data_IF_912026968084
#
_entry.id   IF_912026968084
#
_cell.length_a   1.000
_cell.length_b   1.000
_cell.length_c   1.000
_cell.angle_alpha   90.00
_cell.angle_beta   90.00
_cell.angle_gamma   90.00
#
_symmetry.space_group_name_H-M   'P 1'
#
loop_
_entity.id
_entity.type
_entity.pdbx_description
1 polymer ?
#
# COMPACT_ATOMS: atom_id res chain seq x y z
N UNK A 1 29.73 -15.71 -9.04
CA UNK A 1 29.75 -16.39 -10.10
C UNK A 1 27.35 -15.57 -10.17
N UNK A 2 27.67 -14.90 -10.92
CA UNK A 2 26.11 -14.06 -11.04
C UNK A 2 25.31 -14.92 -11.76
N UNK A 3 24.05 -15.01 -11.29
CA UNK A 3 22.99 -15.40 -11.93
C UNK A 3 21.89 -14.14 -12.22
N UNK A 4 22.41 -14.04 -13.81
CA UNK A 4 20.92 -13.48 -14.05
C UNK A 4 19.62 -13.77 -14.37
N UNK A 5 18.70 -12.07 -14.48
CA UNK A 5 17.36 -12.45 -14.76
C UNK A 5 17.16 -13.61 -15.88
N UNK A 6 16.30 -14.45 -15.55
CA UNK A 6 14.93 -14.48 -16.54
C UNK A 6 13.80 -14.13 -15.80
N UNK A 7 12.94 -13.73 -15.98
CA UNK A 7 11.24 -13.62 -15.20
C UNK A 7 10.08 -14.04 -16.36
N UNK A 8 8.80 -14.55 -15.36
CA UNK A 8 7.91 -14.80 -16.53
C UNK A 8 6.49 -14.16 -15.08
N UNK A 9 5.75 -13.74 -16.43
CA UNK A 9 4.32 -12.92 -15.21
C UNK A 9 3.34 -13.85 -14.00
N UNK A 10 2.41 -13.07 -13.96
CA UNK A 10 1.53 -13.52 -13.32
C UNK A 10 0.72 -12.45 -13.22
N UNK A 11 -0.81 -12.31 -13.67
CA UNK A 11 -1.75 -11.64 -13.46
C UNK A 11 -2.71 -11.65 -12.08
N UNK A 12 -3.43 -10.50 -12.10
CA UNK A 12 -4.48 -10.54 -11.24
C UNK A 12 -5.33 -10.74 -11.40
N UNK A 13 -5.66 -11.99 -10.50
CA UNK A 13 -7.81 -12.37 -10.49
C UNK A 13 -8.44 -11.54 -9.74
N UNK A 14 -9.40 -10.73 -10.30
CA UNK A 14 -10.45 -10.31 -9.33
C UNK A 14 -11.31 -11.47 -10.00
N UNK A 15 -11.99 -12.08 -8.53
CA UNK A 15 -13.19 -12.74 -8.06
C UNK A 15 -14.15 -12.44 -8.08
N UNK A 16 -15.16 -11.82 -9.18
CA UNK A 16 -16.27 -10.25 -8.68
C UNK A 16 -17.65 -12.08 -8.14
N UNK A 17 -17.73 -12.21 -7.13
CA UNK A 17 -18.65 -13.55 -6.68
C UNK A 17 -20.04 -12.23 -6.53
N UNK A 18 -20.39 -12.41 -8.04
CA UNK A 18 -21.80 -11.99 -8.25
C UNK A 18 -22.76 -12.79 -8.65
N UNK A 19 -23.64 -12.80 -7.48
CA UNK A 19 -24.69 -14.01 -7.34
C UNK A 19 -25.65 -13.36 -8.60
N UNK A 20 -25.37 -14.25 -10.02
CA UNK A 20 -26.73 -14.00 -10.83
C UNK A 20 -27.83 -13.93 -10.24
N UNK A 21 -28.39 -13.24 -10.47
CA UNK A 21 -30.19 -13.57 -10.23
C UNK A 21 -30.39 -13.71 -11.67
N UNK A 22 -30.55 -14.71 -12.32
CA UNK A 22 -31.45 -15.18 -13.52
C UNK A 22 -32.76 -14.84 -13.10
N UNK A 23 -33.24 -13.77 -14.17
CA UNK A 23 -34.87 -13.84 -14.19
C UNK A 23 -34.95 -12.88 -15.37
N UNK A 24 -35.43 -13.80 -16.64
CA UNK A 24 -35.12 -13.40 -18.00
C UNK A 24 -36.41 -12.27 -18.08
N UNK A 25 -35.99 -11.06 -18.37
CA UNK A 25 -36.89 -10.19 -19.21
C UNK A 25 -36.87 -10.25 -20.61
N UNK A 26 -37.79 -11.04 -20.92
CA UNK A 26 -37.85 -11.40 -22.23
C UNK A 26 -38.53 -10.89 -23.03
N UNK A 27 -38.19 -9.76 -23.85
CA UNK A 27 -39.30 -9.10 -24.87
C UNK A 27 -39.44 -10.17 -26.09
N UNK A 28 -40.59 -10.22 -26.09
CA UNK A 28 -41.15 -11.04 -27.08
C UNK A 28 -42.83 -10.06 -27.54
N UNK A 29 -42.17 -9.55 -29.19
CA UNK A 29 -43.08 -9.23 -29.86
C UNK A 29 -44.53 -9.81 -29.96
N UNK A 30 -45.33 -8.83 -30.78
CA UNK A 30 -47.09 -9.43 -30.73
C UNK A 30 -47.29 -10.45 -31.67
N UNK A 31 -47.90 -11.51 -31.92
CA UNK A 31 -48.80 -12.00 -32.85
C UNK A 31 -50.24 -12.48 -32.38
N UNK A 32 -51.40 -12.13 -32.87
CA UNK A 32 -52.45 -12.38 -32.49
C UNK A 32 -52.89 -14.22 -32.84
N UNK A 33 -53.81 -14.45 -31.69
CA UNK A 33 -55.19 -14.96 -32.43
C UNK A 33 -56.05 -15.94 -31.12
N UNK A 34 -57.26 -15.37 -31.44
CA UNK A 34 -58.35 -16.28 -31.07
C UNK A 34 -58.53 -17.60 -30.15
N UNK A 35 -59.38 -17.44 -29.23
CA UNK A 35 -60.44 -18.54 -28.63
C UNK A 35 -59.73 -18.56 -27.22
N UNK A 36 -60.27 -19.29 -26.01
CA UNK A 36 -61.59 -18.72 -25.79
C UNK A 36 -62.29 -19.71 -24.47
N UNK A 37 -62.85 -19.74 -23.69
CA UNK A 37 -63.79 -20.27 -22.73
C UNK A 37 -63.08 -20.44 -21.22
N UNK A 38 -63.94 -20.50 -19.71
CA UNK A 38 -63.65 -20.91 -18.54
C UNK A 38 -62.48 -20.10 -18.18
N UNK A 39 -62.81 -19.33 -16.86
CA UNK A 39 -62.05 -18.71 -15.66
C UNK A 39 -62.14 -19.82 -14.65
N UNK A 40 -61.21 -19.52 -14.11
CA UNK A 40 -60.88 -20.67 -12.82
C UNK A 40 -59.94 -19.45 -11.81
N UNK A 41 -61.41 -19.06 -10.58
CA UNK A 41 -60.76 -18.66 -9.78
C UNK A 41 -59.58 -19.30 -8.83
N UNK A 42 -58.37 -18.99 -8.96
CA UNK A 42 -57.42 -19.40 -7.89
C UNK A 42 -57.15 -18.44 -6.71
N UNK A 43 -57.22 -18.88 -5.78
CA UNK A 43 -57.19 -17.59 -4.45
C UNK A 43 -55.49 -17.52 -4.42
N UNK A 44 -54.74 -16.78 -4.39
CA UNK A 44 -53.63 -16.10 -4.15
C UNK A 44 -52.71 -16.27 -2.65
N UNK A 45 -52.33 -17.11 -2.12
CA UNK A 45 -52.08 -16.91 -0.26
C UNK A 45 -51.43 -15.76 -0.78
N UNK A 46 -51.67 -14.70 0.63
CA UNK A 46 -50.97 -13.21 0.88
C UNK A 46 -49.89 -13.91 2.14
N UNK A 47 -48.80 -14.06 1.21
CA UNK A 47 -47.55 -13.97 1.54
C UNK A 47 -47.03 -12.66 2.34
N UNK A 48 -47.11 -12.92 3.71
CA UNK A 48 -46.41 -12.09 4.51
C UNK A 48 -45.35 -11.63 4.04
N UNK A 49 -44.86 -9.94 3.74
CA UNK A 49 -43.45 -9.90 3.41
C UNK A 49 -42.52 -9.81 4.54
N UNK A 50 -42.67 -11.01 5.08
CA UNK A 50 -41.59 -11.30 6.23
C UNK A 50 -40.28 -10.18 5.41
N UNK A 51 -39.65 -9.23 6.65
CA UNK A 51 -38.51 -8.77 6.66
C UNK A 51 -37.22 -9.57 6.38
N UNK A 52 -36.83 -9.91 5.26
CA UNK A 52 -35.77 -10.02 4.95
C UNK A 52 -34.64 -8.84 5.35
N UNK A 53 -34.55 -8.58 6.39
CA UNK A 53 -33.69 -7.75 7.05
C UNK A 53 -32.27 -8.22 6.54
N UNK A 54 -31.78 -7.94 5.27
CA UNK A 54 -30.29 -8.43 5.24
C UNK A 54 -29.36 -7.69 5.24
N UNK A 55 -28.63 -8.19 6.79
CA UNK A 55 -27.67 -7.32 7.57
C UNK A 55 -26.51 -7.57 6.68
N UNK A 56 -26.69 -6.92 5.77
CA UNK A 56 -25.66 -6.48 5.14
C UNK A 56 -23.95 -5.94 5.64
N UNK A 57 -23.69 -6.91 5.89
CA UNK A 57 -22.69 -6.68 6.66
C UNK A 57 -21.22 -6.24 5.56
N UNK A 58 -20.42 -5.11 5.65
CA UNK A 58 -19.71 -4.66 4.34
C UNK A 58 -18.50 -5.01 5.22
N UNK A 59 -17.61 -5.58 4.78
CA UNK A 59 -16.23 -5.90 5.33
C UNK A 59 -15.10 -5.08 4.68
N UNK A 60 -14.52 -4.26 5.05
CA UNK A 60 -13.32 -3.44 5.12
C UNK A 60 -12.44 -4.08 5.06
N UNK A 61 -11.29 -4.07 4.42
CA UNK A 61 -9.85 -4.99 4.08
C UNK A 61 -8.77 -3.97 4.20
N UNK A 62 -7.94 -3.82 5.27
CA UNK A 62 -6.99 -2.78 5.15
C UNK A 62 -5.51 -3.41 4.61
N UNK A 63 -4.64 -3.27 4.32
CA UNK A 63 -3.71 -4.10 3.16
C UNK A 63 -2.63 -3.45 3.48
N UNK A 64 -1.76 -3.83 3.98
CA UNK A 64 -0.34 -3.76 4.94
C UNK A 64 0.58 -4.96 4.79
N UNK A 65 1.95 -4.66 4.56
CA UNK A 65 3.24 -5.94 4.64
C UNK A 65 3.13 -6.72 6.02
N UNK A 66 2.67 -6.24 7.13
CA UNK A 66 3.41 -6.53 8.36
C UNK A 66 5.15 -6.03 8.63
N UNK A 67 5.72 -6.18 9.82
CA UNK A 67 6.87 -5.84 10.59
C UNK A 67 7.21 -6.67 11.14
N UNK A 68 8.40 -8.06 11.08
CA UNK A 68 8.75 -8.62 11.48
C UNK A 68 9.45 -8.12 12.65
N UNK A 69 9.01 -8.14 14.14
CA UNK A 69 9.49 -8.41 15.43
C UNK A 69 10.56 -8.99 15.81
N UNK A 70 10.94 -10.06 15.48
CA UNK A 70 12.43 -10.88 15.81
C UNK A 70 12.27 -11.69 14.54
N UNK A 71 14.31 -11.55 15.15
CA UNK A 71 15.30 -12.09 13.69
C UNK A 71 14.58 -13.34 13.47
N UNK A 72 14.29 -14.37 13.95
CA UNK A 72 13.31 -15.86 13.30
C UNK A 72 12.23 -15.23 12.21
N UNK A 73 11.15 -14.52 12.50
CA UNK A 73 10.53 -14.44 11.85
C UNK A 73 11.13 -13.10 10.31
N UNK A 74 12.20 -12.64 10.66
CA UNK A 74 12.58 -11.60 9.61
C UNK A 74 13.44 -12.93 8.82
N UNK A 75 14.14 -13.76 9.15
CA UNK A 75 14.29 -14.70 8.01
C UNK A 75 13.06 -15.44 7.63
N UNK A 76 12.20 -15.51 7.85
CA UNK A 76 11.23 -16.21 7.46
C UNK A 76 10.32 -15.59 6.32
N UNK A 77 10.11 -14.26 6.71
CA UNK A 77 9.38 -12.96 5.96
C UNK A 77 10.63 -12.77 4.63
N UNK A 78 11.81 -13.09 5.08
CA UNK A 78 12.64 -12.86 4.32
C UNK A 78 12.85 -13.92 2.68
N UNK A 79 12.92 -15.10 3.27
CA UNK A 79 12.60 -16.24 2.72
C UNK A 79 11.17 -16.44 1.76
N UNK A 80 10.01 -16.15 2.12
CA UNK A 80 8.85 -16.09 1.82
C UNK A 80 9.17 -14.69 0.74
N UNK A 81 9.33 -13.15 1.01
CA UNK A 81 9.60 -12.78 0.05
C UNK A 81 10.53 -13.26 -1.15
N UNK A 82 11.60 -13.91 -1.11
CA UNK A 82 12.48 -14.55 -1.88
C UNK A 82 11.85 -15.17 -2.76
N UNK A 83 10.95 -16.32 -2.41
CA UNK A 83 10.10 -17.74 -2.56
C UNK A 83 9.47 -16.54 -3.77
N UNK A 84 8.35 -15.16 -3.30
CA UNK A 84 7.24 -14.94 -4.01
C UNK A 84 7.80 -14.25 -5.09
N UNK A 85 9.17 -13.45 -5.36
CA UNK A 85 9.63 -13.34 -6.21
C UNK A 85 10.41 -13.90 -6.93
N UNK A 86 11.40 -14.47 -6.41
CA UNK A 86 12.08 -15.53 -7.33
C UNK A 86 11.74 -16.91 -7.82
N UNK A 87 10.25 -17.01 -7.42
CA UNK A 87 9.69 -18.07 -7.91
C UNK A 87 10.36 -19.61 -7.05
N UNK A 88 11.41 -19.41 -6.76
CA UNK A 88 11.84 -20.80 -5.45
C UNK A 88 10.87 -21.99 -4.84
N UNK A 89 11.42 -23.05 -4.67
CA UNK A 89 10.63 -23.35 -3.37
C UNK A 89 11.37 -22.79 -2.07
N UNK A 90 10.31 -22.96 -1.25
CA UNK A 90 10.51 -22.53 -0.01
C UNK A 90 11.98 -22.74 0.47
N UNK A 91 12.27 -23.74 0.51
CA UNK A 91 13.49 -24.65 1.46
C UNK A 91 14.78 -23.97 0.73
N UNK A 92 14.69 -24.11 -0.42
CA UNK A 92 16.06 -23.19 -1.27
C UNK A 92 16.08 -21.74 -0.63
N UNK A 93 15.32 -20.83 -0.52
CA UNK A 93 15.19 -19.80 0.19
C UNK A 93 15.24 -19.32 0.90
N UNK A 94 15.14 -20.51 2.16
CA UNK A 94 15.65 -20.39 3.34
C UNK A 94 16.88 -20.61 3.81
N UNK A 95 17.35 -21.59 3.27
CA UNK A 95 18.91 -22.32 3.10
C UNK A 95 19.73 -21.00 2.56
N UNK A 96 19.37 -20.16 1.38
CA UNK A 96 20.44 -18.95 0.88
C UNK A 96 19.87 -18.09 2.19
N UNK A 97 18.72 -17.65 2.90
CA UNK A 97 18.82 -16.50 3.68
C UNK A 97 19.19 -16.90 4.93
N UNK A 98 19.81 -18.32 5.34
CA UNK A 98 20.78 -18.68 6.52
C UNK A 98 21.62 -18.53 6.13
N UNK A 99 22.47 -19.05 5.23
CA UNK A 99 23.70 -19.01 4.83
C UNK A 99 24.34 -17.17 4.69
N UNK A 100 23.35 -16.46 4.12
CA UNK A 100 23.52 -14.84 4.00
C UNK A 100 23.70 -13.86 5.30
N UNK A 101 22.69 -14.41 6.07
CA UNK A 101 22.27 -13.77 7.29
C UNK A 101 23.30 -12.97 7.99
N UNK A 102 24.56 -13.60 8.34
CA UNK A 102 25.64 -12.76 8.78
C UNK A 102 25.95 -11.42 7.94
N UNK A 103 25.89 -11.43 6.94
CA UNK A 103 26.51 -10.59 6.00
C UNK A 103 24.94 -9.04 5.42
N UNK A 104 23.54 -9.81 5.90
CA UNK A 104 22.30 -9.11 5.73
C UNK A 104 22.29 -7.75 7.19
N UNK A 105 23.70 -7.10 7.73
CA UNK A 105 23.80 -5.97 8.88
C UNK A 105 22.26 -5.14 8.24
N UNK A 106 21.78 -4.54 7.98
CA UNK A 106 20.27 -3.98 7.00
C UNK A 106 19.10 -4.71 8.44
N UNK A 107 18.77 -5.76 7.60
CA UNK A 107 17.97 -6.33 8.47
C UNK A 107 18.10 -6.62 9.81
N UNK A 108 19.61 -6.98 10.25
CA UNK A 108 19.46 -7.26 11.69
C UNK A 108 19.44 -6.00 12.46
N UNK A 109 19.65 -4.57 12.09
CA UNK A 109 19.57 -2.96 13.06
C UNK A 109 18.34 -2.67 12.35
N UNK A 110 17.33 -3.07 11.63
CA UNK A 110 16.52 -2.70 11.73
C UNK A 110 15.38 -3.16 12.47
N UNK A 111 15.50 -4.48 13.16
CA UNK A 111 14.84 -5.28 13.50
C UNK A 111 15.08 -4.80 15.36
N UNK A 112 16.68 -4.97 14.88
CA UNK A 112 16.67 -4.45 16.74
C UNK A 112 16.40 -2.61 17.30
N UNK A 113 16.66 -2.15 16.05
CA UNK A 113 15.84 -0.51 16.85
C UNK A 113 14.51 -0.33 17.15
N UNK A 114 13.65 -1.33 16.02
CA UNK A 114 12.17 -0.98 16.35
C UNK A 114 11.94 -2.44 17.27
N UNK A 115 12.28 -3.06 18.02
CA UNK A 115 12.08 -3.78 18.92
C UNK A 115 11.58 -3.28 20.14
N UNK A 116 11.83 -2.04 20.08
CA UNK A 116 11.45 -0.93 21.17
C UNK A 116 10.10 0.23 20.39
N UNK A 117 10.40 0.16 19.38
CA UNK A 117 8.97 1.16 19.04
C UNK A 117 7.41 0.04 19.17
N UNK A 118 6.38 1.23 19.15
CA UNK A 118 4.84 0.98 18.81
C UNK A 118 5.21 -0.18 17.37
N UNK A 119 4.08 -1.67 18.32
CA UNK A 119 3.87 -2.31 17.34
C UNK A 119 2.93 -1.85 15.89
N UNK A 120 3.39 -1.71 14.53
CA UNK A 120 2.72 -1.78 13.59
C UNK A 120 1.29 -2.50 13.54
N UNK A 121 0.94 -3.53 14.45
CA UNK A 121 -0.37 -4.18 14.39
C UNK A 121 -1.35 -3.23 15.41
N UNK A 122 -0.79 -2.65 16.14
CA UNK A 122 -1.41 -1.89 16.85
C UNK A 122 -2.25 -0.63 16.55
N UNK A 123 -1.02 0.13 16.00
CA UNK A 123 -1.36 1.43 14.58
C UNK A 123 -2.41 0.64 13.99
N UNK A 124 -2.25 -0.35 13.18
CA UNK A 124 -3.40 -0.77 11.74
C UNK A 124 -4.74 -1.15 13.27
N UNK A 125 -4.70 -1.25 14.27
CA UNK A 125 -5.94 -1.90 15.04
C UNK A 125 -6.65 -0.99 15.16
N UNK A 126 -5.70 0.01 15.99
CA UNK A 126 -6.49 1.74 16.29
C UNK A 126 -7.06 1.87 14.97
N UNK A 127 -6.80 2.44 14.11
CA UNK A 127 -7.01 2.90 12.72
C UNK A 127 -8.10 2.04 12.34
N UNK A 128 -8.31 0.52 13.07
CA UNK A 128 -9.21 -0.05 11.83
C UNK A 128 -10.34 0.00 12.59
N UNK A 129 -10.45 0.08 13.97
CA UNK A 129 -11.48 0.45 15.01
C UNK A 129 -11.97 1.86 14.32
N UNK A 130 -11.28 3.29 14.62
CA UNK A 130 -11.96 4.61 14.30
C UNK A 130 -12.51 4.60 12.36
N UNK A 131 -11.94 3.71 12.07
CA UNK A 131 -12.40 3.65 10.51
C UNK A 131 -14.19 2.80 10.66
N UNK A 132 -14.06 1.67 11.50
CA UNK A 132 -15.60 0.99 11.16
C UNK A 132 -16.28 2.30 12.29
N UNK A 133 -15.61 3.04 13.24
CA UNK A 133 -16.81 3.91 13.96
C UNK A 133 -17.28 5.35 13.16
N UNK A 134 -16.37 5.39 12.50
CA UNK A 134 -16.71 6.57 10.92
C UNK A 134 -17.54 6.06 10.40
N UNK A 135 -17.42 4.67 9.37
CA UNK A 135 -18.28 4.53 8.80
C UNK A 135 -19.33 3.90 9.00
N UNK A 136 -19.34 3.54 10.56
CA UNK A 136 -20.86 2.86 10.76
C UNK A 136 -21.75 4.24 11.10
N UNK A 137 -21.25 5.39 11.72
CA UNK A 137 -21.85 6.57 12.36
C UNK A 137 -22.20 7.54 10.30
N UNK A 138 -21.39 7.33 9.14
CA UNK A 138 -21.41 8.79 8.10
C UNK A 138 -22.48 7.53 6.98
N UNK A 139 -22.60 6.36 7.29
CA UNK A 139 -23.20 5.75 6.07
C UNK A 139 -23.73 4.46 6.89
N UNK A 140 -25.19 5.23 7.77
CA UNK A 140 -26.01 3.88 8.59
C UNK A 140 -26.73 2.71 7.58
N UNK A 141 -26.92 3.61 6.67
CA UNK A 141 -28.12 3.23 5.33
C UNK A 141 -27.59 1.73 5.03
N UNK A 142 -26.14 1.50 4.74
CA UNK A 142 -25.28 0.39 3.80
C UNK A 142 -25.14 -0.91 5.35
N UNK A 143 -25.80 -1.05 6.34
CA UNK A 143 -25.51 -1.60 7.40
C UNK A 143 -24.22 -1.79 7.43
N UNK A 144 -24.26 -2.98 9.06
CA UNK A 144 -23.05 -2.84 10.07
C UNK A 144 -21.87 -2.98 9.27
N UNK A 145 -20.62 -1.98 9.33
CA UNK A 145 -19.32 -2.14 8.99
C UNK A 145 -18.48 -3.10 9.58
N UNK A 146 -17.51 -3.99 8.97
CA UNK A 146 -16.75 -4.24 10.22
C UNK A 146 -14.96 -4.40 9.43
N UNK A 147 -14.01 -3.47 10.05
CA UNK A 147 -12.98 -3.41 9.34
C UNK A 147 -12.12 -4.78 9.85
N UNK A 148 -11.37 -5.21 9.06
CA UNK A 148 -10.22 -5.49 9.22
C UNK A 148 -8.89 -5.51 8.30
N UNK A 149 -7.90 -6.73 8.79
CA UNK A 149 -6.46 -6.09 7.91
C UNK A 149 -5.94 -7.04 7.31
N UNK A 150 -5.48 -7.17 6.07
CA UNK A 150 -4.24 -8.18 5.41
C UNK A 150 -3.30 -7.76 4.66
N UNK A 151 -3.27 -8.25 3.56
CA UNK A 151 -2.01 -8.29 2.56
C UNK A 151 -1.98 -7.68 1.21
N UNK A 152 -1.65 -6.51 0.39
CA UNK A 152 -1.71 -6.27 -0.88
C UNK A 152 -3.13 -6.13 -1.83
N UNK A 153 -3.47 -4.28 -2.08
CA UNK A 153 -2.95 -3.29 -2.04
C UNK A 153 -3.92 -1.77 -2.72
N UNK A 154 -3.06 -0.71 -3.18
CA UNK A 154 -3.89 0.34 -3.70
C UNK A 154 -4.71 1.23 -2.15
N UNK A 155 -4.07 2.18 -2.56
CA UNK A 155 -4.57 3.12 -1.71
C UNK A 155 -5.10 4.74 -2.17
N UNK A 156 -6.20 5.35 -1.98
CA UNK A 156 -6.49 6.19 -2.31
C UNK A 156 -6.46 8.00 -1.83
N UNK A 157 -5.57 8.91 -2.18
CA UNK A 157 -5.15 9.84 -1.51
C UNK A 157 -4.10 10.62 -0.93
N UNK A 158 -3.28 9.71 -0.67
CA UNK A 158 -1.85 9.97 -0.17
C UNK A 158 -1.12 11.70 -0.36
N UNK A 159 -1.42 11.69 -1.43
CA UNK A 159 -1.07 13.35 -1.50
C UNK A 159 -1.59 14.55 -0.77
N UNK A 160 -3.33 14.27 -0.55
CA UNK A 160 -3.77 14.97 0.41
C UNK A 160 -2.87 15.24 2.02
N UNK A 161 -2.72 13.98 2.65
CA UNK A 161 -2.20 13.75 3.76
C UNK A 161 -0.83 14.54 3.83
N UNK A 162 0.31 14.39 2.52
CA UNK A 162 1.74 14.48 2.37
C UNK A 162 1.47 16.81 2.13
N UNK A 163 0.50 16.91 1.83
CA UNK A 163 0.79 18.40 1.31
C UNK A 163 0.50 19.34 2.63
N UNK A 164 -0.90 18.30 4.03
CA UNK A 164 -0.76 18.84 4.81
C UNK A 164 0.64 18.98 5.60
N UNK A 165 0.64 18.02 5.55
CA UNK A 165 2.29 17.76 6.51
C UNK A 165 3.59 19.47 5.55
N UNK A 166 3.63 18.58 4.47
CA UNK A 166 4.71 19.80 4.18
C UNK A 166 4.42 21.32 4.38
N UNK A 167 3.17 21.72 4.21
CA UNK A 167 2.53 23.04 4.33
C UNK A 167 2.74 23.77 5.69
N UNK A 168 3.17 22.62 6.99
CA UNK A 168 3.46 23.00 8.35
C UNK A 168 5.19 23.99 8.34
N UNK A 169 5.62 22.89 7.58
CA UNK A 169 6.73 22.88 7.39
C UNK A 169 7.53 23.94 6.03
N UNK A 170 6.50 24.75 5.33
CA UNK A 170 6.92 24.95 3.63
C UNK A 170 8.61 26.35 3.79
N UNK A 171 7.93 27.16 5.10
CA UNK A 171 9.27 28.37 4.58
C UNK A 171 10.58 28.14 5.09
N UNK A 172 10.78 26.93 6.20
CA UNK A 172 12.07 26.55 6.99
C UNK A 172 12.72 25.73 5.74
N UNK A 173 11.89 25.52 4.52
CA UNK A 173 13.41 24.90 3.45
C UNK A 173 13.38 25.05 2.14
N UNK A 174 14.60 25.17 1.40
CA UNK A 174 14.70 25.55 0.02
C UNK A 174 14.15 24.60 -0.73
N UNK A 175 14.11 23.61 -0.58
CA UNK A 175 13.70 22.29 -1.53
C UNK A 175 13.27 21.17 -0.83
N UNK A 176 12.69 20.58 -1.43
CA UNK A 176 12.25 18.80 -0.72
C UNK A 176 12.51 17.94 -1.87
N UNK A 177 12.97 16.57 -1.19
CA UNK A 177 13.54 15.10 -1.89
C UNK A 177 12.52 14.45 -1.40
N UNK A 178 11.54 13.97 -2.16
CA UNK A 178 10.73 12.55 -2.19
C UNK A 178 11.26 11.47 -2.19
N UNK A 179 11.82 10.74 -1.27
CA UNK A 179 12.48 9.26 -1.09
C UNK A 179 11.18 7.87 -1.27
N UNK A 180 11.55 6.95 -1.37
CA UNK A 180 11.00 5.56 -2.25
C UNK A 180 11.73 4.61 -2.46
N UNK A 181 11.08 3.51 -1.35
CA UNK A 181 11.85 2.17 -1.87
C UNK A 181 12.15 1.62 -3.33
N UNK A 182 13.28 1.20 -3.54
CA UNK A 182 13.20 1.21 -5.36
C UNK A 182 12.86 -0.34 -5.76
N UNK A 183 11.57 -0.28 -6.12
CA UNK A 183 10.90 -1.78 -6.51
C UNK A 183 11.60 -2.50 -7.79
N UNK A 184 11.79 -3.37 -7.55
CA UNK A 184 12.85 -4.48 -8.80
C UNK A 184 11.33 -5.57 -9.35
N UNK A 185 11.39 -5.73 -10.55
CA UNK A 185 10.87 -6.56 -11.45
C UNK A 185 9.99 -5.55 -12.45
N UNK A 186 9.24 -6.26 -12.79
CA UNK A 186 8.13 -6.06 -14.11
C UNK A 186 7.04 -4.96 -13.37
N UNK A 187 6.67 -4.45 -12.13
CA UNK A 187 5.82 -3.41 -11.57
C UNK A 187 6.76 -2.41 -11.53
N UNK A 188 8.42 -2.48 -11.42
CA UNK A 188 9.09 -1.34 -11.10
C UNK A 188 8.65 -0.23 -11.97
N UNK A 189 8.62 -0.25 -13.23
CA UNK A 189 8.44 1.18 -14.02
C UNK A 189 6.70 1.78 -13.85
N UNK A 190 5.91 0.88 -13.30
CA UNK A 190 4.33 1.53 -12.82
C UNK A 190 4.62 1.77 -11.90
N UNK A 191 5.22 1.43 -10.65
CA UNK A 191 5.57 1.83 -9.41
C UNK A 191 6.61 3.40 -9.32
N UNK A 192 7.52 3.71 -9.91
CA UNK A 192 7.65 4.73 -10.39
C UNK A 192 7.23 5.75 -10.86
N UNK A 193 6.34 5.30 -11.86
CA UNK A 193 5.17 6.35 -12.59
C UNK A 193 4.51 6.93 -11.61
N UNK A 194 3.90 5.89 -10.81
CA UNK A 194 2.63 6.32 -9.55
C UNK A 194 3.22 7.29 -8.49
N UNK A 195 4.57 6.52 -7.72
CA UNK A 195 5.41 7.83 -6.90
C UNK A 195 5.80 8.97 -7.50
N UNK A 196 6.28 8.90 -8.39
CA UNK A 196 6.59 10.38 -9.77
C UNK A 196 5.20 10.90 -9.79
N UNK A 197 4.21 10.60 -10.00
CA UNK A 197 2.54 11.50 -10.24
C UNK A 197 2.10 12.09 -8.93
N UNK A 198 2.10 11.40 -7.60
CA UNK A 198 2.01 11.52 -6.34
C UNK A 198 2.70 12.40 -5.80
N UNK A 199 4.22 12.60 -5.70
CA UNK A 199 5.41 13.72 -5.91
C UNK A 199 4.53 14.77 -6.64
N UNK A 200 4.14 15.16 -7.63
CA UNK A 200 3.94 15.81 -8.89
C UNK A 200 2.51 16.58 -8.02
N UNK A 201 1.58 15.75 -7.89
CA UNK A 201 -0.07 16.27 -7.06
C UNK A 201 0.12 16.86 -5.59
N UNK A 202 1.15 16.43 -5.03
CA UNK A 202 1.90 17.00 -3.68
C UNK A 202 2.11 18.61 -4.33
N UNK A 203 2.97 18.82 -5.03
CA UNK A 203 3.93 19.65 -5.38
C UNK A 203 2.97 20.91 -6.15
N UNK A 204 2.06 20.27 -7.01
CA UNK A 204 0.88 21.08 -7.43
C UNK A 204 -0.20 21.81 -6.56
N UNK A 205 -0.41 21.34 -5.36
CA UNK A 205 -1.18 21.34 -3.89
C UNK A 205 -0.24 22.22 -3.45
N UNK A 206 1.35 22.69 -3.72
CA UNK A 206 1.80 23.42 -2.91
C UNK A 206 2.44 24.42 -3.78
N UNK A 207 1.67 24.82 -5.13
CA UNK A 207 1.79 25.64 -6.02
C UNK A 207 3.61 25.62 -6.60
N UNK A 208 4.14 24.61 -6.89
CA UNK A 208 5.28 24.26 -7.24
C UNK A 208 6.14 25.59 -6.42
N UNK A 209 6.16 25.67 -5.13
CA UNK A 209 6.64 26.70 -4.59
C UNK A 209 8.38 26.63 -4.34
N UNK A 210 8.43 25.38 -3.91
CA UNK A 210 9.64 24.73 -3.60
C UNK A 210 10.48 23.93 -4.80
N UNK A 211 11.26 23.78 -5.11
CA UNK A 211 12.42 23.13 -6.01
C UNK A 211 12.66 21.78 -5.38
N UNK A 212 12.20 20.24 -5.92
CA UNK A 212 12.32 19.19 -5.61
C UNK A 212 12.67 18.07 -6.51
N UNK A 213 13.28 16.65 -6.11
CA UNK A 213 13.59 15.57 -6.64
C UNK A 213 12.94 14.66 -6.31
N UNK A 214 13.01 13.18 -6.66
CA UNK A 214 12.53 11.67 -6.22
C UNK A 214 14.13 11.06 -6.23
N UNK A 215 14.07 10.56 -5.08
CA UNK A 215 15.20 9.74 -5.12
C UNK A 215 15.02 8.34 -4.92
N UNK A 216 15.85 6.93 -4.86
CA UNK A 216 15.50 5.57 -4.40
C UNK A 216 15.85 4.97 -3.60
N UNK A 217 16.01 4.41 -2.82
CA UNK A 217 16.73 3.84 -1.60
C UNK A 217 16.37 2.31 -1.30
N UNK A 218 17.74 1.32 -1.43
CA UNK A 218 17.27 -0.20 -1.39
C UNK A 218 16.62 -0.47 0.27
N UNK A 219 15.45 -1.01 0.33
CA UNK A 219 14.49 -1.12 1.41
C UNK A 219 14.69 -1.60 2.59
N UNK A 220 14.67 -2.19 3.51
CA UNK A 220 15.38 -3.09 4.51
C UNK A 220 15.56 -4.51 4.15
N UNK A 221 14.59 -5.09 3.66
CA UNK A 221 14.12 -6.21 2.87
C UNK A 221 14.91 -6.51 1.61
N UNK A 222 14.94 -5.46 1.41
CA UNK A 222 16.30 -5.74 0.08
C UNK A 222 17.62 -5.34 -0.01
N UNK A 223 18.59 -6.50 -0.75
CA UNK A 223 19.55 -6.77 -1.12
C UNK A 223 20.01 -5.09 -2.01
N UNK A 224 21.27 -5.06 -1.25
CA UNK A 224 21.88 -3.62 -2.05
C UNK A 224 21.16 -3.51 -3.63
N UNK A 225 21.30 -2.29 -4.28
CA UNK A 225 20.91 -1.93 -5.43
C UNK A 225 22.25 -0.98 -6.13
N UNK A 226 22.62 -0.90 -7.21
CA UNK A 226 23.66 -0.05 -7.59
C UNK A 226 23.30 1.03 -8.73
N UNK A 227 21.43 1.57 -8.16
CA UNK A 227 21.21 2.78 -9.27
C UNK A 227 21.76 3.83 -8.55
N UNK A 228 23.00 4.41 -8.86
CA UNK A 228 23.66 5.33 -8.32
C UNK A 228 23.01 7.13 -8.84
N UNK A 229 22.49 6.74 -10.10
CA UNK A 229 22.03 8.08 -10.26
C UNK A 229 21.16 8.55 -9.74
N UNK A 230 19.85 7.91 -9.51
CA UNK A 230 18.80 8.24 -8.75
C UNK A 230 18.39 7.69 -7.51
N UNK A 231 19.95 7.60 -6.81
CA UNK A 231 20.05 7.58 -5.14
C UNK A 231 20.33 9.20 -4.82
N UNK A 232 19.70 8.87 -3.13
CA UNK A 232 19.62 9.72 -2.13
C UNK A 232 20.65 10.93 -2.30
N UNK A 233 22.09 10.41 -2.23
CA UNK A 233 23.47 10.83 -2.55
C UNK A 233 23.15 11.73 -3.68
N UNK A 234 23.03 11.28 -4.61
CA UNK A 234 23.17 11.90 -5.77
C UNK A 234 22.00 13.17 -6.04
N UNK A 235 21.06 12.60 -5.79
CA UNK A 235 19.83 13.79 -6.21
C UNK A 235 20.27 14.85 -4.73
N UNK A 236 20.37 14.61 -3.55
CA UNK A 236 20.61 15.75 -2.88
C UNK A 236 22.26 16.58 -3.12
N UNK A 237 22.82 16.00 -3.96
CA UNK A 237 24.54 16.47 -4.83
C UNK A 237 23.90 17.95 -5.47
N UNK A 238 22.66 17.14 -6.41
CA UNK A 238 22.43 17.44 -7.56
C UNK A 238 21.53 18.82 -6.91
N UNK A 239 20.45 19.27 -6.08
CA UNK A 239 19.52 20.08 -5.18
C UNK A 239 21.06 21.16 -4.77
N UNK A 240 22.09 20.98 -4.00
CA UNK A 240 23.02 21.57 -3.22
C UNK A 240 23.64 22.28 -4.26
N UNK A 241 24.26 21.60 -5.47
CA UNK A 241 24.73 22.40 -6.94
C UNK A 241 23.48 23.26 -7.36
N UNK A 242 22.73 23.03 -7.02
CA UNK A 242 21.56 24.11 -7.91
C UNK A 242 20.96 25.29 -6.60
N UNK A 243 22.35 25.14 -5.56
CA UNK A 243 22.21 26.14 -4.27
C UNK A 243 20.97 25.93 -3.15
N UNK A 244 20.61 25.00 -3.51
CA UNK A 244 19.57 24.51 -2.08
C UNK A 244 19.72 23.87 -0.97
N UNK A 245 20.38 24.26 -0.24
CA UNK A 245 20.97 23.64 1.39
C UNK A 245 20.07 23.22 2.12
N UNK A 246 18.90 24.12 2.14
CA UNK A 246 17.85 23.05 3.52
C UNK A 246 17.03 22.44 2.47
N UNK A 247 16.98 20.77 2.61
CA UNK A 247 16.35 19.88 2.07
C UNK A 247 15.50 19.38 2.84
N UNK A 248 14.26 19.50 2.86
CA UNK A 248 12.89 18.40 3.70
C UNK A 248 13.22 17.46 2.51
N UNK A 249 13.06 15.96 3.19
CA UNK A 249 13.01 14.69 2.75
C UNK A 249 11.65 14.21 3.75
N UNK A 250 11.13 13.45 2.34
CA UNK A 250 9.52 13.01 2.98
C UNK A 250 9.30 11.35 2.11
N UNK A 251 9.05 10.49 3.06
CA UNK A 251 9.01 9.07 2.32
C UNK A 251 7.74 8.95 2.03
N UNK A 252 7.50 9.36 0.44
CA UNK A 252 6.31 9.54 0.21
C UNK A 252 4.96 8.54 -0.08
N UNK A 253 5.86 7.08 0.26
CA UNK A 253 5.03 6.23 0.03
C UNK A 253 5.12 5.17 1.69
N UNK A 254 5.46 5.88 2.33
CA UNK A 254 4.93 5.71 3.83
C UNK A 254 4.31 6.39 5.05
N UNK A 255 3.30 6.33 4.28
CA UNK A 255 1.97 7.18 5.55
C UNK A 255 2.55 6.75 7.24
N UNK A 256 2.92 5.28 7.24
CA UNK A 256 2.94 4.73 8.50
C UNK A 256 4.55 4.73 9.25
N UNK A 257 5.08 4.79 10.14
CA UNK A 257 6.06 4.53 10.76
C UNK A 257 6.62 2.72 10.38
N UNK A 258 7.86 2.80 9.83
CA UNK A 258 8.54 1.21 9.33
C UNK A 258 9.81 1.15 9.62
N UNK A 259 10.28 -0.09 9.12
CA UNK A 259 11.90 -0.28 9.23
C UNK A 259 12.50 0.67 8.93
N UNK A 260 11.74 1.22 7.41
CA UNK A 260 12.47 1.86 6.35
C UNK A 260 12.33 3.48 7.47
N UNK A 261 11.47 3.95 7.50
CA UNK A 261 11.47 5.51 7.94
C UNK A 261 11.95 5.32 9.43
N UNK A 262 11.74 4.75 10.38
CA UNK A 262 12.51 4.12 11.51
C UNK A 262 14.07 4.25 11.74
N UNK A 263 14.43 3.16 10.86
CA UNK A 263 15.39 2.87 11.42
C UNK A 263 16.32 3.15 10.62
N UNK A 264 15.90 2.73 9.24
CA UNK A 264 17.19 3.03 8.16
C UNK A 264 17.04 4.44 7.18
N UNK A 265 16.30 5.09 7.10
CA UNK A 265 16.35 6.34 6.79
C UNK A 265 16.89 7.34 7.51
N UNK A 266 17.34 7.30 9.05
CA UNK A 266 17.99 8.23 9.84
C UNK A 266 19.06 7.77 9.84
N UNK A 267 20.17 6.23 9.32
CA UNK A 267 21.12 5.61 8.80
C UNK A 267 21.89 6.06 7.60
N UNK A 268 21.15 6.69 6.37
CA UNK A 268 21.45 6.90 4.84
C UNK A 268 21.63 8.26 4.39
N UNK A 269 20.83 8.88 5.53
CA UNK A 269 20.53 10.38 5.28
C UNK A 269 21.75 11.44 6.15
N UNK A 270 22.29 11.72 5.73
CA UNK A 270 23.22 13.55 6.16
C UNK A 270 22.65 13.67 6.91
N UNK A 271 23.44 13.87 8.70
CA UNK A 271 23.04 15.11 9.41
C UNK A 271 22.05 16.54 9.11
N UNK A 272 22.94 16.67 7.62
CA UNK A 272 22.34 17.92 7.55
C UNK A 272 20.58 18.58 6.63
N UNK A 273 20.04 17.00 6.64
CA UNK A 273 18.65 17.07 6.08
C UNK A 273 17.71 17.05 6.98
N UNK A 274 16.41 17.49 7.22
CA UNK A 274 15.18 17.15 7.87
C UNK A 274 14.33 16.06 7.26
N UNK A 275 14.56 14.92 7.84
CA UNK A 275 13.34 13.89 7.67
C UNK A 275 12.08 14.57 8.31
N UNK A 276 11.06 14.03 7.46
CA UNK A 276 9.38 13.98 7.72
C UNK A 276 9.04 12.94 7.95
N UNK A 277 9.09 12.58 9.66
CA UNK A 277 8.60 11.33 10.32
C UNK A 277 7.09 10.92 9.79
N UNK A 278 7.22 9.72 9.13
CA UNK A 278 5.50 9.43 9.10
C UNK A 278 4.52 9.74 10.53
N UNK A 279 3.12 9.35 10.24
CA UNK A 279 2.40 9.75 11.49
C UNK A 279 2.34 8.79 13.07
N UNK A 280 2.20 9.50 14.01
CA UNK A 280 2.42 8.13 15.06
C UNK A 280 1.26 9.32 15.80
N UNK A 281 -0.23 8.13 16.40
CA UNK A 281 -1.04 8.40 16.60
C UNK A 281 -0.75 8.50 18.41
#
# INVERSE_FOLDING_TARGET
MLLRYIGNSCQVMCKHAVQKRYLHAGIVDTSTTRNGTAASVIERPVLHSNNVSSCSRTCVLLLHQGQPRTLCHTKQFLAKGAQRFYKFPLYLTSLFIDAVWPLCQKAQFCVADCKESESLDNIMERMTTTLEECLNHLLPDLGSFHCSHAFLHEEPSIDNYWHQQIRRKIDDFDSILFVAPQMRGYASKQYSREVWSTCQRVMNQLEDRLAWRTAWFGAWDQWPSSNLFESIPMQLYLLRRDNKQHTLVVPITSIFPDFNTQALLPRILPKEVSLLFPFIL
#
